data_IF_052916094878
#
_entry.id   IF_052916094878
#
_cell.length_a   1.000
_cell.length_b   1.000
_cell.length_c   1.000
_cell.angle_alpha   90.00
_cell.angle_beta   90.00
_cell.angle_gamma   90.00
#
_symmetry.space_group_name_H-M   'P 1'
#
loop_
_entity.id
_entity.type
_entity.pdbx_description
1 polymer ?
#
# COMPACT_ATOMS: atom_id res chain seq x y z
N UNK A 1 -9.75 -59.60 46.21
CA UNK A 1 -9.74 -59.87 47.53
C UNK A 1 -8.24 -59.94 47.57
N UNK A 2 -8.07 -59.08 48.86
CA UNK A 2 -6.63 -59.72 49.00
C UNK A 2 -5.32 -59.46 48.72
N UNK A 3 -4.38 -58.32 48.96
CA UNK A 3 -3.41 -58.60 49.69
C UNK A 3 -2.53 -57.47 49.58
N UNK A 4 -1.98 -57.34 50.72
CA UNK A 4 -0.18 -56.43 51.26
C UNK A 4 -0.22 -55.43 51.03
N UNK A 5 -0.60 -54.21 51.68
CA UNK A 5 0.16 -53.03 52.50
C UNK A 5 1.88 -52.96 52.59
N UNK A 6 2.24 -52.67 52.04
CA UNK A 6 4.09 -52.46 52.15
C UNK A 6 4.14 -51.57 53.59
N UNK A 7 4.66 -52.52 54.69
CA UNK A 7 5.00 -51.49 55.87
C UNK A 7 6.29 -51.38 55.36
N UNK A 8 6.93 -50.15 55.59
CA UNK A 8 8.26 -49.71 55.65
C UNK A 8 8.41 -48.76 56.81
N UNK A 9 8.79 -48.80 57.51
CA UNK A 9 9.16 -48.46 58.84
C UNK A 9 10.78 -48.51 58.53
N UNK A 10 11.22 -47.26 58.27
CA UNK A 10 12.72 -46.46 58.48
C UNK A 10 12.95 -45.42 58.98
N UNK A 11 14.36 -45.40 60.26
CA UNK A 11 13.94 -45.05 61.50
C UNK A 11 14.64 -43.66 61.50
N UNK A 12 14.42 -42.82 60.15
CA UNK A 12 14.45 -41.50 60.40
C UNK A 12 13.41 -40.86 59.94
N UNK A 13 12.98 -39.33 60.60
CA UNK A 13 11.73 -39.01 59.60
C UNK A 13 12.21 -38.17 58.57
N UNK A 14 12.32 -38.24 58.09
CA UNK A 14 12.34 -37.51 56.58
C UNK A 14 11.55 -37.89 55.65
N UNK A 15 9.89 -37.71 56.11
CA UNK A 15 8.78 -37.71 54.31
C UNK A 15 9.46 -38.15 53.35
N UNK A 16 8.72 -39.53 52.62
CA UNK A 16 8.93 -40.22 51.50
C UNK A 16 8.67 -38.54 50.56
N UNK A 17 9.37 -38.02 50.21
CA UNK A 17 9.68 -36.95 49.32
C UNK A 17 9.37 -37.81 47.99
N UNK A 18 7.77 -37.25 47.29
CA UNK A 18 7.73 -37.84 45.70
C UNK A 18 8.93 -37.57 44.54
N UNK A 19 9.37 -38.98 44.27
CA UNK A 19 10.57 -38.37 43.13
C UNK A 19 10.08 -38.31 42.29
N UNK A 20 10.09 -36.94 41.69
CA UNK A 20 9.94 -36.71 40.24
C UNK A 20 10.97 -37.39 39.21
N UNK A 21 10.26 -38.68 38.81
CA UNK A 21 10.49 -39.22 37.46
C UNK A 21 11.05 -38.59 36.41
N UNK A 22 12.57 -38.38 36.57
CA UNK A 22 13.46 -37.79 35.96
C UNK A 22 13.46 -38.60 34.43
N UNK A 23 12.68 -38.18 33.87
CA UNK A 23 12.54 -38.64 32.63
C UNK A 23 13.58 -38.66 32.11
N UNK A 24 14.09 -39.89 31.95
CA UNK A 24 15.66 -40.20 30.92
C UNK A 24 15.70 -39.14 29.72
N UNK A 25 16.71 -38.26 29.65
CA UNK A 25 17.16 -37.44 28.46
C UNK A 25 17.78 -38.35 27.73
N UNK A 26 16.56 -38.81 27.29
CA UNK A 26 16.59 -39.36 26.12
C UNK A 26 16.04 -38.48 24.46
N UNK A 27 16.55 -37.14 24.75
CA UNK A 27 16.93 -36.66 23.69
C UNK A 27 18.01 -35.78 23.16
N UNK A 28 18.83 -36.88 23.65
CA UNK A 28 20.42 -36.36 23.57
C UNK A 28 20.73 -36.87 21.89
N UNK A 29 19.61 -37.09 21.55
CA UNK A 29 19.44 -37.63 20.02
C UNK A 29 19.15 -36.21 19.18
N UNK A 30 18.86 -35.25 19.44
CA UNK A 30 18.64 -34.06 19.16
C UNK A 30 19.19 -32.56 19.21
N UNK A 31 20.49 -32.78 19.49
CA UNK A 31 21.35 -32.07 20.25
C UNK A 31 22.41 -31.65 18.98
N UNK A 32 22.67 -33.08 18.40
CA UNK A 32 23.87 -33.11 17.19
C UNK A 32 23.04 -32.33 15.75
N UNK A 33 21.85 -31.54 15.75
CA UNK A 33 20.97 -31.42 14.43
C UNK A 33 20.95 -29.94 14.34
N UNK A 34 21.32 -28.94 14.83
CA UNK A 34 20.79 -27.25 14.78
C UNK A 34 22.04 -26.99 14.47
N UNK A 35 22.63 -27.47 12.96
CA UNK A 35 23.72 -26.78 12.16
C UNK A 35 23.46 -25.21 12.16
N UNK A 36 24.39 -24.52 12.36
CA UNK A 36 24.57 -22.94 11.71
C UNK A 36 23.10 -22.61 10.75
N UNK A 37 23.32 -24.00 9.18
CA UNK A 37 22.13 -23.72 8.52
C UNK A 37 20.59 -23.72 9.15
N UNK A 38 20.32 -24.75 10.48
CA UNK A 38 19.06 -24.02 10.69
C UNK A 38 18.76 -23.05 11.82
N UNK A 39 19.78 -22.37 12.67
CA UNK A 39 20.11 -21.18 13.13
C UNK A 39 19.30 -19.97 11.99
N UNK A 40 20.43 -19.85 11.03
CA UNK A 40 20.11 -19.02 9.76
C UNK A 40 18.72 -19.23 9.47
N UNK A 41 18.17 -20.64 8.88
CA UNK A 41 17.00 -20.37 8.31
C UNK A 41 16.25 -20.01 9.65
N UNK A 42 16.30 -20.39 10.83
CA UNK A 42 15.08 -19.70 11.73
C UNK A 42 15.13 -18.34 11.77
N UNK A 43 16.39 -17.92 11.80
CA UNK A 43 16.76 -16.01 11.60
C UNK A 43 16.05 -15.50 10.60
N UNK A 44 15.85 -16.22 9.33
CA UNK A 44 15.64 -15.85 8.01
C UNK A 44 14.17 -15.62 7.75
N UNK A 45 13.34 -16.65 8.50
CA UNK A 45 11.77 -16.76 8.83
C UNK A 45 11.32 -15.59 9.42
N UNK A 46 11.99 -15.64 10.70
CA UNK A 46 11.86 -14.59 11.98
C UNK A 46 11.62 -13.04 10.79
N UNK A 47 12.90 -12.85 10.08
CA UNK A 47 13.03 -11.56 9.59
C UNK A 47 12.10 -11.42 8.57
N UNK A 48 11.38 -12.55 8.12
CA UNK A 48 10.86 -12.54 7.13
C UNK A 48 9.31 -12.45 7.33
N UNK A 49 8.84 -12.46 8.56
CA UNK A 49 7.52 -12.90 9.37
C UNK A 49 7.61 -11.41 9.60
N UNK A 50 8.83 -10.49 10.35
CA UNK A 50 8.45 -9.28 11.21
C UNK A 50 8.27 -8.11 9.31
N UNK A 51 9.49 -8.34 8.23
CA UNK A 51 8.80 -7.85 7.26
C UNK A 51 7.23 -8.25 6.61
N UNK A 52 7.03 -9.15 6.67
CA UNK A 52 5.36 -9.13 6.01
C UNK A 52 4.80 -8.64 7.09
N UNK A 53 5.08 -8.86 8.40
CA UNK A 53 4.18 -7.54 9.22
C UNK A 53 4.33 -6.27 9.10
N UNK A 54 5.26 -5.67 8.82
CA UNK A 54 5.57 -4.01 8.81
C UNK A 54 4.74 -3.92 7.19
N UNK A 55 4.69 -4.66 5.89
CA UNK A 55 4.20 -4.31 5.03
C UNK A 55 2.45 -4.26 5.23
N UNK A 56 2.09 -5.60 5.65
CA UNK A 56 0.74 -5.53 6.17
C UNK A 56 0.41 -4.31 7.01
N UNK A 57 0.46 -4.07 8.04
CA UNK A 57 0.31 -2.52 8.67
C UNK A 57 0.47 -1.64 7.67
N UNK A 58 1.80 -1.39 6.77
CA UNK A 58 1.52 -0.23 5.82
C UNK A 58 0.45 -0.13 4.84
N UNK A 59 0.46 -1.14 4.47
CA UNK A 59 -0.76 -1.68 3.79
C UNK A 59 -1.81 -1.52 4.33
N UNK A 60 -2.39 -2.10 5.45
CA UNK A 60 -3.61 -1.08 6.07
C UNK A 60 -3.44 0.25 6.53
N UNK A 61 -2.73 1.00 6.83
CA UNK A 61 -2.46 2.37 7.13
C UNK A 61 -2.94 3.19 5.42
N UNK A 62 -2.42 2.70 4.68
CA UNK A 62 -1.98 3.41 3.02
C UNK A 62 -3.76 3.16 3.13
N UNK A 63 -4.43 2.15 2.86
CA UNK A 63 -5.57 1.55 2.22
C UNK A 63 -6.53 2.42 3.21
N UNK A 64 -6.78 2.85 4.22
CA UNK A 64 -7.42 3.54 4.69
C UNK A 64 -7.35 5.42 4.74
N UNK A 65 -6.35 5.59 4.47
CA UNK A 65 -5.80 6.56 4.00
C UNK A 65 -6.17 7.03 2.66
N UNK A 66 -6.44 5.92 1.40
CA UNK A 66 -6.71 6.12 0.35
C UNK A 66 -8.42 5.99 0.48
N UNK A 67 -8.93 5.06 1.20
CA UNK A 67 -10.38 5.07 1.42
C UNK A 67 -10.90 6.21 2.33
N UNK A 68 -10.35 6.51 2.82
CA UNK A 68 -10.86 8.43 3.46
C UNK A 68 -10.96 9.27 2.16
N UNK A 69 -9.69 9.18 1.39
CA UNK A 69 -9.79 10.01 0.15
C UNK A 69 -10.57 10.17 -0.82
N UNK A 70 -10.82 8.51 -1.26
CA UNK A 70 -11.94 8.33 -2.14
C UNK A 70 -13.44 8.80 -1.57
N UNK A 71 -13.83 8.29 0.34
CA UNK A 71 -15.05 8.69 0.36
C UNK A 71 -14.54 10.48 0.66
N UNK A 72 -14.16 11.08 0.24
CA UNK A 72 -14.02 12.63 0.49
C UNK A 72 -14.40 13.12 -0.79
N UNK A 73 -13.73 12.48 -2.29
CA UNK A 73 -13.79 13.16 -3.37
C UNK A 73 -15.55 12.75 -3.75
N UNK A 74 -15.95 11.99 -3.02
CA UNK A 74 -17.82 12.05 -3.51
C UNK A 74 -18.19 12.99 -3.75
N UNK A 75 -18.24 13.56 -2.56
CA UNK A 75 -18.85 15.34 -2.97
C UNK A 75 -17.95 16.30 -3.64
N UNK A 76 -16.93 16.17 -3.45
CA UNK A 76 -16.20 17.09 -5.00
C UNK A 76 -16.92 16.41 -6.52
N UNK A 77 -17.13 15.31 -6.35
CA UNK A 77 -17.75 15.02 -7.61
C UNK A 77 -18.72 15.10 -7.68
N UNK A 78 -19.89 15.16 -6.69
CA UNK A 78 -21.19 15.94 -6.83
C UNK A 78 -21.67 17.02 -7.00
N UNK A 79 -20.27 17.63 -6.52
CA UNK A 79 -20.18 19.29 -6.04
C UNK A 79 -19.97 19.83 -7.90
N UNK A 80 -18.97 18.84 -8.07
CA UNK A 80 -18.74 18.98 -9.65
C UNK A 80 -19.53 19.14 -10.86
N UNK A 81 -20.45 17.71 -10.74
CA UNK A 81 -21.48 18.01 -11.61
C UNK A 81 -22.27 18.83 -11.24
N UNK A 82 -22.98 19.38 -10.17
CA UNK A 82 -24.00 20.44 -9.87
C UNK A 82 -23.63 21.65 -10.71
N UNK A 83 -22.32 22.25 -9.99
CA UNK A 83 -21.55 23.35 -11.23
C UNK A 83 -21.80 23.25 -12.16
N UNK A 84 -21.22 22.14 -13.23
CA UNK A 84 -21.08 21.56 -14.48
C UNK A 84 -22.87 22.11 -14.75
N UNK A 85 -23.37 21.58 -14.34
CA UNK A 85 -24.93 21.65 -14.85
C UNK A 85 -25.68 23.04 -14.81
N UNK A 86 -25.37 23.59 -13.57
CA UNK A 86 -26.01 24.50 -13.18
C UNK A 86 -25.20 25.78 -13.86
N UNK A 87 -23.98 25.90 -14.56
CA UNK A 87 -23.30 26.67 -15.21
C UNK A 87 -24.25 26.67 -16.61
N UNK A 88 -25.16 26.28 -17.06
CA UNK A 88 -25.71 25.97 -18.47
C UNK A 88 -26.66 27.02 -18.09
N UNK A 89 -27.38 26.86 -16.96
CA UNK A 89 -28.81 27.92 -15.86
C UNK A 89 -27.92 29.20 -16.22
N UNK A 90 -27.24 29.32 -15.65
CA UNK A 90 -26.16 30.85 -14.75
C UNK A 90 -26.05 31.52 -15.92
N UNK A 91 -25.06 31.07 -17.41
CA UNK A 91 -24.94 31.31 -18.41
C UNK A 91 -26.56 32.02 -19.25
N UNK A 92 -27.08 31.34 -19.48
CA UNK A 92 -28.36 31.30 -19.83
C UNK A 92 -29.48 32.60 -18.69
N UNK A 93 -29.08 32.70 -17.55
CA UNK A 93 -29.76 33.34 -16.43
C UNK A 93 -28.57 35.22 -17.44
N UNK A 94 -27.67 34.97 -17.83
CA UNK A 94 -26.87 35.82 -17.41
C UNK A 94 -27.32 36.67 -19.06
N UNK A 95 -27.52 35.83 -20.40
CA UNK A 95 -27.71 36.37 -20.99
C UNK A 95 -29.42 36.88 -21.37
N UNK A 96 -30.13 36.47 -20.36
CA UNK A 96 -31.67 36.99 -20.40
C UNK A 96 -31.64 38.16 -19.66
N UNK A 97 -30.62 38.28 -18.14
CA UNK A 97 -30.47 39.48 -17.37
C UNK A 97 -29.74 40.25 -18.36
N UNK A 98 -29.12 40.78 -18.86
CA UNK A 98 -28.39 41.17 -20.47
C UNK A 98 -29.35 41.62 -21.19
N UNK A 99 -29.97 41.03 -21.21
CA UNK A 99 -31.48 41.29 -22.52
C UNK A 99 -32.31 42.26 -21.87
N UNK A 100 -32.12 42.32 -20.73
CA UNK A 100 -33.36 43.84 -20.08
C UNK A 100 -32.98 45.02 -20.35
N UNK A 101 -31.71 45.36 -20.60
CA UNK A 101 -30.88 46.86 -21.11
C UNK A 101 -30.27 46.69 -22.20
N UNK A 102 -30.19 45.52 -23.52
CA UNK A 102 -29.58 45.12 -24.84
C UNK A 102 -30.50 44.39 -25.42
N UNK A 103 -30.28 44.46 -27.10
CA UNK A 103 -30.56 43.83 -27.62
C UNK A 103 -30.69 42.42 -27.21
N UNK A 104 -31.64 41.14 -27.55
CA UNK A 104 -30.98 39.48 -26.94
C UNK A 104 -30.23 39.20 -27.30
N UNK A 105 -29.89 39.49 -29.22
CA UNK A 105 -28.78 38.90 -29.90
C UNK A 105 -27.12 39.08 -29.41
N UNK A 106 -27.22 40.77 -29.23
CA UNK A 106 -26.47 40.93 -28.11
C UNK A 106 -26.12 40.89 -26.99
N UNK A 107 -26.98 40.60 -26.32
CA UNK A 107 -26.46 40.30 -24.43
C UNK A 107 -26.32 38.79 -25.06
N UNK A 108 -26.37 37.84 -25.76
CA UNK A 108 -26.10 35.93 -25.51
C UNK A 108 -24.82 36.24 -26.66
N UNK A 109 -24.25 37.21 -27.06
CA UNK A 109 -22.99 37.63 -27.83
C UNK A 109 -21.64 37.59 -26.84
N UNK A 110 -22.46 39.08 -25.95
CA UNK A 110 -21.27 39.08 -25.01
C UNK A 110 -21.69 38.16 -24.06
N UNK A 111 -22.06 37.26 -23.29
CA UNK A 111 -22.16 36.14 -22.66
C UNK A 111 -20.96 35.07 -23.05
N UNK A 112 -21.29 34.88 -24.60
CA UNK A 112 -20.37 33.88 -25.43
C UNK A 112 -19.00 34.16 -24.89
N UNK A 113 -18.98 34.96 -25.54
CA UNK A 113 -17.70 36.09 -25.29
C UNK A 113 -16.56 36.27 -23.73
N UNK A 114 -17.73 35.91 -23.12
CA UNK A 114 -17.24 35.86 -21.83
C UNK A 114 -16.87 34.25 -21.28
N UNK A 115 -17.77 33.55 -22.07
CA UNK A 115 -17.28 31.84 -21.78
C UNK A 115 -16.07 31.77 -22.75
N UNK A 116 -16.17 32.53 -23.70
CA UNK A 116 -14.55 31.99 -24.36
C UNK A 116 -13.31 32.66 -23.35
N UNK A 117 -13.54 34.10 -22.91
CA UNK A 117 -12.18 34.12 -21.61
C UNK A 117 -11.86 33.55 -20.79
N UNK A 118 -13.63 32.63 -20.36
CA UNK A 118 -13.42 31.54 -19.05
C UNK A 118 -12.32 30.39 -19.56
N UNK A 119 -13.16 30.08 -20.37
CA UNK A 119 -12.75 28.48 -21.03
C UNK A 119 -11.00 28.89 -21.48
N UNK A 120 -10.81 29.86 -22.41
CA UNK A 120 -9.18 30.31 -22.36
C UNK A 120 -8.49 30.02 -21.29
N UNK A 121 -8.71 31.20 -20.35
CA UNK A 121 -7.70 31.02 -18.97
C UNK A 121 -7.66 29.58 -18.08
N UNK A 122 -8.73 28.64 -18.06
CA UNK A 122 -9.00 27.80 -17.59
C UNK A 122 -8.20 26.46 -18.08
N UNK A 123 -8.01 26.81 -19.90
CA UNK A 123 -7.72 25.69 -20.73
C UNK A 123 -5.72 26.40 -20.44
N UNK A 124 -5.36 27.88 -20.75
CA UNK A 124 -4.45 27.81 -20.46
C UNK A 124 -3.20 27.73 -18.72
N UNK A 125 -4.22 27.67 -17.69
CA UNK A 125 -3.99 27.32 -16.62
C UNK A 125 -4.31 25.51 -16.57
N UNK A 126 -4.44 24.94 -17.27
CA UNK A 126 -5.07 23.46 -17.03
C UNK A 126 -3.06 23.23 -17.98
N UNK A 127 -3.17 23.76 -19.37
CA UNK A 127 -1.79 23.98 -20.40
C UNK A 127 -0.57 24.03 -19.66
N UNK A 128 -0.65 25.18 -18.49
CA UNK A 128 0.48 25.36 -17.73
C UNK A 128 0.96 24.46 -16.54
N UNK A 129 -0.30 23.78 -15.79
CA UNK A 129 0.20 22.69 -15.08
C UNK A 129 0.61 21.50 -15.65
N UNK A 130 -0.21 20.61 -17.06
CA UNK A 130 0.01 20.19 -17.68
C UNK A 130 1.85 20.42 -18.29
N UNK A 131 2.66 21.22 -18.67
CA UNK A 131 3.78 21.29 -18.84
C UNK A 131 4.45 21.47 -18.07
N UNK A 132 4.13 21.84 -16.43
CA UNK A 132 4.91 21.70 -15.33
C UNK A 132 5.27 20.13 -14.71
N UNK A 133 4.43 19.64 -15.35
CA UNK A 133 4.18 18.21 -15.44
C UNK A 133 5.68 17.38 -16.17
N UNK A 134 6.39 17.68 -16.16
CA UNK A 134 7.81 17.34 -17.01
C UNK A 134 7.57 15.73 -16.83
N UNK A 135 7.75 15.11 -18.17
CA UNK A 135 7.77 13.56 -18.24
C UNK A 135 8.52 13.24 -16.90
N UNK A 136 8.70 11.90 -16.00
CA UNK A 136 9.30 11.62 -15.18
C UNK A 136 10.31 10.99 -15.78
N UNK A 137 11.38 11.40 -16.22
CA UNK A 137 12.83 11.37 -17.16
C UNK A 137 13.77 10.54 -16.35
N UNK A 138 13.61 10.42 -14.89
CA UNK A 138 14.43 10.11 -14.23
C UNK A 138 14.12 8.95 -13.92
N UNK A 139 12.60 8.23 -13.70
CA UNK A 139 11.80 6.89 -13.83
C UNK A 139 12.62 6.45 -15.67
N UNK A 140 11.90 6.71 -16.70
CA UNK A 140 12.12 6.43 -17.83
C UNK A 140 13.83 5.77 -17.92
N UNK A 141 14.90 6.73 -17.46
CA UNK A 141 16.34 6.82 -17.41
C UNK A 141 16.65 5.17 -16.56
N UNK A 142 15.95 5.77 -15.17
CA UNK A 142 16.26 4.08 -14.69
C UNK A 142 16.12 2.77 -14.87
N UNK A 143 14.41 2.30 -15.16
CA UNK A 143 14.09 1.42 -16.04
C UNK A 143 14.86 1.08 -17.40
N UNK A 144 15.03 1.93 -17.89
CA UNK A 144 16.35 1.62 -19.45
C UNK A 144 17.73 0.91 -18.70
N UNK A 145 18.49 2.05 -17.61
CA UNK A 145 19.48 1.29 -17.36
C UNK A 145 19.32 -0.20 -16.31
N UNK A 146 17.94 -0.50 -15.54
CA UNK A 146 17.76 -2.27 -14.89
C UNK A 146 17.72 -3.02 -16.50
N UNK A 147 16.59 -2.58 -17.50
CA UNK A 147 17.02 -3.42 -18.74
C UNK A 147 17.74 -3.22 -19.20
N UNK A 148 19.19 -2.56 -19.67
CA UNK A 148 19.98 -2.94 -20.14
C UNK A 148 20.99 -3.75 -18.95
N UNK A 149 21.25 -3.63 -17.81
CA UNK A 149 21.38 -4.31 -17.07
C UNK A 149 21.32 -6.07 -16.77
N UNK A 150 19.89 -6.13 -17.37
CA UNK A 150 19.32 -7.39 -17.09
C UNK A 150 19.31 -8.54 -18.87
N UNK A 151 20.18 -7.67 -19.33
CA UNK A 151 20.13 -8.00 -20.77
C UNK A 151 21.07 -9.30 -20.76
N UNK A 152 20.89 -10.50 -20.74
CA UNK A 152 21.53 -11.78 -20.68
C UNK A 152 23.03 -11.32 -21.99
N UNK A 153 24.56 -11.55 -21.11
CA UNK A 153 25.32 -11.22 -21.67
C UNK A 153 25.37 -13.14 -22.76
N UNK A 154 24.49 -13.50 -23.53
CA UNK A 154 24.88 -14.76 -24.76
C UNK A 154 26.20 -14.07 -25.24
N UNK A 155 27.64 -13.85 -25.27
CA UNK A 155 28.56 -13.72 -25.64
C UNK A 155 29.83 -14.20 -24.88
N UNK A 156 30.25 -14.97 -24.66
CA UNK A 156 32.07 -15.50 -24.11
C UNK A 156 32.09 -16.98 -24.11
N UNK A 157 31.30 -17.92 -24.19
CA UNK A 157 31.04 -19.46 -24.32
C UNK A 157 31.63 -20.07 -25.55
N UNK A 158 31.94 -19.53 -26.48
CA UNK A 158 31.71 -19.80 -28.03
C UNK A 158 33.09 -20.13 -28.23
N UNK A 159 34.44 -19.79 -27.69
CA UNK A 159 35.74 -19.94 -28.37
C UNK A 159 37.04 -20.73 -27.63
N UNK A 160 35.98 -21.73 -26.73
CA UNK A 160 37.27 -22.52 -26.10
C UNK A 160 36.55 -23.91 -26.00
N UNK A 161 36.46 -24.96 -27.10
CA UNK A 161 35.92 -26.43 -27.05
C UNK A 161 36.85 -26.73 -28.32
#
# INVERSE_FOLDING_TARGET
>A
MSSQEHERNGPDGLGAVPYIPLSSDDGVGEAAGQSVGSLVSQATQHLSTLVRAEVELAKSEVTGEVKKGIKGSVFFIIAGVVALYSSFFFFFFLGELLSEWLKRWAAFLIVFGVMLLVAGFFGFLGFRKLKKLRAPERTITSVKDTAAALKPRREAVAEQG
#
